data_IF_527439208380
#
_entry.id   IF_527439208380
#
_cell.length_a   1.000
_cell.length_b   1.000
_cell.length_c   1.000
_cell.angle_alpha   90.00
_cell.angle_beta   90.00
_cell.angle_gamma   90.00
#
_symmetry.space_group_name_H-M   'P 1'
#
loop_
_entity.id
_entity.type
_entity.pdbx_description
1 polymer ?
#
# COMPACT_ATOMS: atom_id res chain seq x y z
N UNK A 1 -15.45 -34.41 -12.94
CA UNK A 1 -14.93 -34.09 -13.60
C UNK A 1 -15.48 -32.41 -13.72
N UNK A 2 -17.28 -32.14 -13.49
CA UNK A 2 -17.28 -30.93 -13.95
C UNK A 2 -17.05 -30.31 -12.34
N UNK A 3 -17.33 -30.76 -10.94
CA UNK A 3 -17.12 -30.76 -10.39
C UNK A 3 -15.79 -30.03 -9.16
N UNK A 4 -14.23 -30.93 -10.10
CA UNK A 4 -13.35 -30.49 -9.61
C UNK A 4 -12.76 -29.15 -10.69
N UNK A 5 -13.60 -29.03 -12.35
CA UNK A 5 -13.33 -27.67 -12.86
C UNK A 5 -13.85 -26.22 -12.15
N UNK A 6 -15.52 -26.65 -11.47
CA UNK A 6 -16.07 -25.34 -10.88
C UNK A 6 -15.23 -25.02 -9.60
N UNK A 7 -14.78 -25.95 -8.75
CA UNK A 7 -13.83 -25.71 -7.55
C UNK A 7 -12.40 -25.00 -8.07
N UNK A 8 -12.11 -25.43 -8.89
CA UNK A 8 -10.88 -24.66 -10.07
C UNK A 8 -11.29 -23.17 -9.68
N UNK A 9 -12.33 -22.98 -10.64
CA UNK A 9 -12.77 -21.42 -11.04
C UNK A 9 -13.44 -21.12 -10.21
N UNK A 10 -13.63 -21.31 -8.63
CA UNK A 10 -14.35 -20.84 -7.86
C UNK A 10 -13.18 -19.93 -6.97
N UNK A 11 -11.62 -20.94 -6.94
CA UNK A 11 -10.59 -20.81 -6.42
C UNK A 11 -9.80 -19.53 -6.60
N UNK A 12 -10.12 -19.70 -8.66
CA UNK A 12 -8.98 -18.53 -9.29
C UNK A 12 -10.27 -17.18 -9.07
N UNK A 13 -11.67 -17.25 -9.01
CA UNK A 13 -12.25 -15.70 -8.85
C UNK A 13 -11.84 -15.38 -7.30
N UNK A 14 -12.13 -16.16 -6.28
CA UNK A 14 -11.73 -15.82 -4.71
C UNK A 14 -9.75 -15.32 -4.65
N UNK A 15 -9.01 -15.55 -5.37
CA UNK A 15 -7.98 -15.64 -5.01
C UNK A 15 -7.51 -14.05 -6.17
N UNK A 16 -8.36 -14.03 -7.25
CA UNK A 16 -8.23 -12.45 -8.21
C UNK A 16 -8.68 -11.18 -7.49
N UNK A 17 -9.91 -11.89 -6.30
CA UNK A 17 -10.42 -10.64 -5.66
C UNK A 17 -9.81 -10.52 -4.55
N UNK A 18 -9.12 -11.20 -3.94
CA UNK A 18 -8.10 -10.74 -2.90
C UNK A 18 -7.06 -9.66 -3.57
N UNK A 19 -6.50 -10.27 -4.26
CA UNK A 19 -5.39 -9.49 -5.38
C UNK A 19 -5.57 -8.18 -5.43
N UNK A 20 -7.06 -7.93 -6.18
CA UNK A 20 -7.93 -6.60 -6.81
C UNK A 20 -8.28 -5.74 -5.09
N UNK A 21 -8.10 -6.41 -3.93
CA UNK A 21 -8.46 -5.78 -2.90
C UNK A 21 -7.42 -4.92 -2.23
N UNK A 22 -5.68 -5.49 -2.75
CA UNK A 22 -4.86 -5.37 -2.45
C UNK A 22 -3.87 -4.29 -3.11
N UNK A 23 -4.75 -4.83 -4.75
CA UNK A 23 -3.80 -4.00 -5.61
C UNK A 23 -3.48 -2.84 -5.65
N UNK A 24 -2.63 -1.83 -5.85
CA UNK A 24 -3.13 -0.23 -5.70
C UNK A 24 -3.54 -0.05 -6.78
N UNK A 25 -3.94 0.62 -7.12
CA UNK A 25 -4.99 1.35 -8.06
C UNK A 25 -4.19 3.28 -8.65
N UNK A 26 -4.17 3.68 -7.22
CA UNK A 26 -3.41 5.01 -7.96
C UNK A 26 -3.36 5.39 -6.97
N UNK A 27 -3.05 6.98 -6.66
CA UNK A 27 -2.34 7.76 -5.36
C UNK A 27 -3.15 9.10 -5.75
N UNK A 28 -4.04 9.76 -5.01
CA UNK A 28 -4.77 11.07 -5.38
C UNK A 28 -4.91 11.99 -4.59
N UNK A 29 -5.54 12.97 -4.73
CA UNK A 29 -6.01 14.13 -3.40
C UNK A 29 -7.41 14.60 -3.91
N UNK A 30 -8.43 14.05 -2.84
CA UNK A 30 -9.47 14.94 -3.10
C UNK A 30 -10.01 15.74 -3.19
N UNK A 31 -11.24 16.36 -3.41
CA UNK A 31 -11.83 18.02 -3.13
C UNK A 31 -11.60 18.34 -1.63
N UNK A 32 -11.69 17.22 -1.13
CA UNK A 32 -11.46 17.82 0.59
C UNK A 32 -10.32 17.73 1.14
N UNK A 33 -9.42 17.85 0.22
CA UNK A 33 -7.92 17.75 0.71
C UNK A 33 -7.24 16.43 1.18
N UNK A 34 -7.89 15.27 1.03
CA UNK A 34 -7.57 14.40 1.58
C UNK A 34 -6.22 13.34 0.36
N UNK A 35 -5.43 12.72 0.60
CA UNK A 35 -4.68 11.77 0.15
C UNK A 35 -5.63 10.48 0.03
N UNK A 36 -6.32 10.14 -1.43
CA UNK A 36 -6.74 9.02 -1.60
C UNK A 36 -5.63 7.86 -1.95
N UNK A 37 -5.31 6.66 -0.97
CA UNK A 37 -4.82 5.68 -1.12
C UNK A 37 -5.66 4.41 -1.47
N UNK A 38 -6.25 4.37 -3.25
CA UNK A 38 -7.23 3.79 -3.61
C UNK A 38 -6.27 1.99 -4.45
N UNK A 39 -7.39 1.23 -4.09
CA UNK A 39 -7.40 -0.22 -4.53
C UNK A 39 -8.47 -0.64 -5.23
N UNK A 40 -8.27 -1.37 -6.15
CA UNK A 40 -8.95 -1.81 -7.22
C UNK A 40 -10.82 -2.15 -6.67
N UNK A 41 -10.61 -2.87 -5.74
CA UNK A 41 -11.88 -3.10 -4.74
C UNK A 41 -11.29 -3.03 -2.91
N UNK A 42 -12.85 -2.13 -2.63
CA UNK A 42 -12.32 -1.71 -1.33
C UNK A 42 -12.53 -0.51 -1.36
N UNK A 43 -12.88 0.18 0.09
CA UNK A 43 -12.77 2.13 0.13
C UNK A 43 -11.26 2.33 0.24
N UNK A 44 -11.17 3.31 -0.45
CA UNK A 44 -9.84 4.36 -0.52
C UNK A 44 -9.49 4.35 1.22
N UNK A 45 -8.02 4.12 1.71
CA UNK A 45 -7.70 4.91 2.91
C UNK A 45 -7.54 6.63 2.47
N UNK A 46 -8.24 7.26 3.64
CA UNK A 46 -8.15 8.48 3.26
C UNK A 46 -7.26 9.21 4.47
N UNK A 47 -6.64 10.09 3.95
CA UNK A 47 -5.75 10.56 5.10
C UNK A 47 -5.65 12.69 4.63
N UNK A 48 -6.08 13.31 5.82
CA UNK A 48 -5.92 14.74 5.45
C UNK A 48 -4.51 15.42 5.23
N UNK A 49 -4.21 16.07 4.13
CA UNK A 49 -3.62 16.60 3.59
C UNK A 49 -2.71 17.65 4.58
N UNK A 50 -3.57 18.34 5.10
CA UNK A 50 -3.23 19.46 6.51
C UNK A 50 -2.70 18.61 8.31
N UNK A 51 -2.92 17.42 8.16
CA UNK A 51 -2.59 16.66 9.22
C UNK A 51 -1.58 15.84 9.06
N UNK A 52 -0.55 15.61 8.15
CA UNK A 52 0.81 14.90 8.47
C UNK A 52 1.63 15.75 8.24
N UNK A 53 2.70 15.07 8.35
CA UNK A 53 4.08 15.34 8.71
C UNK A 53 4.92 14.82 8.21
N UNK A 54 5.44 15.54 6.66
CA UNK A 54 6.51 15.65 5.54
C UNK A 54 7.86 15.11 6.13
N UNK A 55 8.50 13.54 5.96
CA UNK A 55 10.34 13.88 6.53
C UNK A 55 10.84 13.49 6.03
N UNK A 56 12.34 13.28 5.97
CA UNK A 56 12.58 12.69 4.55
C UNK A 56 12.78 11.12 4.84
N UNK A 57 13.12 10.36 3.68
CA UNK A 57 13.43 8.74 4.18
C UNK A 57 14.80 8.71 4.51
N UNK A 58 14.49 7.89 5.59
CA UNK A 58 16.12 7.46 6.18
C UNK A 58 16.57 6.11 5.66
N UNK A 59 18.15 6.74 5.01
CA UNK A 59 19.24 5.66 4.54
C UNK A 59 18.99 4.23 4.93
N UNK A 60 18.69 2.98 3.88
CA UNK A 60 18.19 1.72 4.45
C UNK A 60 16.92 1.15 5.40
N UNK A 61 16.22 2.86 5.24
CA UNK A 61 14.69 2.56 5.89
C UNK A 61 13.97 0.99 5.13
N UNK A 62 13.83 1.33 3.56
CA UNK A 62 13.29 0.67 2.67
C UNK A 62 13.48 -0.42 2.54
N UNK A 63 15.30 -0.96 3.26
CA UNK A 63 15.91 -2.24 2.93
C UNK A 63 15.33 -3.30 4.16
N UNK A 64 15.66 -4.44 4.51
CA UNK A 64 15.20 -5.41 5.17
C UNK A 64 13.71 -5.20 5.88
N UNK A 65 13.23 -5.41 4.52
CA UNK A 65 11.34 -5.13 5.02
C UNK A 65 10.92 -6.47 5.35
N UNK A 66 10.19 -6.83 6.41
CA UNK A 66 9.02 -8.13 6.03
C UNK A 66 7.39 -7.78 6.01
N UNK A 67 7.12 -8.31 5.15
CA UNK A 67 5.10 -7.68 5.23
C UNK A 67 4.47 -8.77 6.36
N UNK A 68 3.63 -7.68 7.02
CA UNK A 68 3.21 -7.97 7.92
C UNK A 68 1.38 -8.07 7.81
N UNK A 69 1.28 -7.27 7.06
CA UNK A 69 -0.35 -7.55 6.31
C UNK A 69 -0.18 -6.75 5.09
N UNK A 70 -0.94 -7.26 3.80
CA UNK A 70 -0.95 -6.35 2.56
C UNK A 70 0.05 -7.89 1.47
N UNK A 71 0.37 -6.58 0.09
CA UNK A 71 0.86 -7.39 -0.57
C UNK A 71 2.18 -6.60 -1.05
N UNK A 72 3.11 -7.68 -1.63
CA UNK A 72 4.27 -7.43 -2.20
C UNK A 72 4.35 -7.99 -3.54
N UNK A 73 4.89 -7.20 -4.70
CA UNK A 73 5.13 -8.13 -5.90
C UNK A 73 5.89 -7.08 -6.47
N UNK A 74 7.11 -7.93 -7.24
CA UNK A 74 8.23 -6.49 -7.63
C UNK A 74 8.07 -5.40 -6.97
N UNK A 75 8.37 -4.34 -7.82
CA UNK A 75 8.08 -3.00 -7.37
C UNK A 75 6.86 -2.43 -6.32
N UNK A 76 5.53 -3.10 -6.76
CA UNK A 76 4.90 -3.00 -6.00
C UNK A 76 4.60 -3.40 -4.40
N UNK A 77 4.08 -2.25 -3.53
CA UNK A 77 3.97 -2.76 -2.15
C UNK A 77 2.64 -2.17 -1.22
N UNK A 78 1.80 -2.52 -0.71
CA UNK A 78 0.81 -2.07 -0.35
C UNK A 78 0.55 -2.93 1.10
N UNK A 79 0.49 -1.79 2.04
CA UNK A 79 0.29 -2.42 3.26
C UNK A 79 0.88 -2.18 4.73
N UNK A 80 0.85 -3.15 5.05
CA UNK A 80 1.95 -2.76 6.70
C UNK A 80 3.49 -3.30 6.83
N UNK A 81 4.64 -3.31 6.75
CA UNK A 81 5.40 -3.63 6.40
C UNK A 81 6.05 -3.40 7.81
N UNK A 82 7.11 -4.58 8.14
CA UNK A 82 8.40 -3.52 9.46
C UNK A 82 9.91 -3.83 9.26
N UNK A 83 10.33 -2.68 9.41
CA UNK A 83 11.91 -3.39 8.73
C UNK A 83 12.71 -3.90 10.12
N UNK A 84 13.30 -4.99 9.96
CA UNK A 84 13.65 -6.53 10.65
C UNK A 84 14.58 -5.72 11.24
N UNK A 85 15.65 -4.77 10.91
CA UNK A 85 17.21 -4.29 11.73
C UNK A 85 16.43 -3.24 13.13
N UNK A 86 15.36 -2.11 12.65
CA UNK A 86 14.87 -0.98 13.42
C UNK A 86 13.75 -1.32 14.15
N UNK A 87 12.96 -2.41 13.53
CA UNK A 87 11.53 -2.44 14.45
C UNK A 87 10.56 -1.88 13.53
N UNK A 88 11.24 -0.70 13.07
CA UNK A 88 9.84 0.56 12.30
C UNK A 88 8.66 -0.02 12.18
N UNK A 89 7.63 0.13 12.27
CA UNK A 89 6.77 0.11 11.78
C UNK A 89 6.18 0.86 10.32
N UNK A 90 5.07 0.45 9.23
CA UNK A 90 5.27 1.57 8.51
C UNK A 90 4.15 0.75 7.58
N UNK A 91 3.45 1.62 6.55
CA UNK A 91 2.29 1.88 6.01
C UNK A 91 2.99 1.73 4.22
N UNK A 92 3.22 1.24 3.45
CA UNK A 92 3.51 1.31 1.87
C UNK A 92 2.61 1.20 1.31
N UNK A 93 2.96 2.22 0.04
CA UNK A 93 1.32 2.60 -0.70
C UNK A 93 2.59 2.91 -1.98
N UNK A 94 3.19 1.72 -2.58
CA UNK A 94 4.11 2.36 -4.20
C UNK A 94 4.34 0.97 -5.12
N UNK A 95 4.12 1.95 -6.18
CA UNK A 95 3.25 1.05 -7.75
C UNK A 95 4.32 0.85 -8.51
N UNK A 96 5.91 1.48 -7.88
CA UNK A 96 6.91 0.86 -8.69
C UNK A 96 7.69 2.75 -9.35
N UNK A 97 7.32 3.92 -9.04
CA UNK A 97 7.77 5.03 -9.27
C UNK A 97 8.76 5.74 -8.06
N UNK A 98 9.19 6.64 -9.22
CA UNK A 98 11.13 6.43 -8.35
C UNK A 98 10.34 7.90 -7.26
N UNK A 99 9.65 8.45 -7.80
CA UNK A 99 9.50 9.85 -6.58
C UNK A 99 8.69 9.20 -5.17
N UNK A 100 9.02 8.88 -4.26
CA UNK A 100 7.92 8.47 -2.74
C UNK A 100 8.16 9.95 -2.10
N UNK A 101 6.89 9.63 -0.88
CA UNK A 101 6.94 10.67 0.10
C UNK A 101 6.95 9.88 1.41
N UNK A 102 7.48 10.39 2.49
CA UNK A 102 7.28 9.71 3.60
C UNK A 102 6.70 10.82 4.68
N UNK A 103 5.63 11.03 5.10
CA UNK A 103 5.32 11.29 6.39
C UNK A 103 4.86 10.27 7.57
N UNK A 104 4.27 11.09 8.32
CA UNK A 104 3.42 10.66 9.59
C UNK A 104 2.03 10.95 9.60
N UNK A 105 1.53 10.63 9.95
CA UNK A 105 -0.42 10.73 10.58
C UNK A 105 -0.58 9.69 11.49
N UNK A 106 -1.31 10.32 12.66
CA UNK A 106 -1.85 9.47 14.06
C UNK A 106 -0.79 8.60 14.03
N UNK A 107 0.59 9.19 14.63
CA UNK A 107 1.65 8.27 15.34
C UNK A 107 2.32 7.29 14.16
N UNK A 108 1.33 6.96 13.16
CA UNK A 108 2.19 5.94 12.03
C UNK A 108 2.90 6.67 10.64
N UNK A 109 3.77 5.41 10.24
CA UNK A 109 4.88 6.16 9.42
C UNK A 109 3.98 5.71 8.22
N UNK A 110 4.29 6.38 6.89
CA UNK A 110 3.91 5.98 5.96
C UNK A 110 4.91 6.12 4.39
N UNK A 111 4.75 5.73 3.73
CA UNK A 111 5.71 5.70 2.68
C UNK A 111 4.99 5.36 1.14
N UNK A 112 5.04 6.29 0.30
CA UNK A 112 3.91 6.36 -0.46
C UNK A 112 4.70 6.87 -2.02
N UNK A 113 4.03 6.67 -3.18
CA UNK A 113 4.01 7.33 -4.29
C UNK A 113 3.76 8.89 -4.07
N UNK A 114 4.71 9.97 -4.51
CA UNK A 114 4.20 11.05 -4.29
C UNK A 114 3.62 12.06 -5.34
N UNK A 115 1.95 11.94 -4.93
CA UNK A 115 1.08 12.53 -5.18
C UNK A 115 1.20 13.90 -5.61
N UNK A 116 2.45 14.64 -5.23
CA UNK A 116 2.31 16.29 -5.70
C UNK A 116 2.89 16.74 -7.43
N UNK A 117 3.05 15.49 -7.72
CA UNK A 117 3.09 15.70 -9.34
C UNK A 117 2.57 15.17 -10.25
#
# INVERSE_FOLDING_TARGET
MIVAIVIIAATFLVVAGIMLAYWPKGISVNENGQIQLSTYIGKPRLIPVDRISITEIPEGMLSHLIRTNGMSLGKINYGDFKNTKTGQKMFLYLTGKESKVCFTYNGELYVVDDWRQ
#
